data_IF_815275798132
#
_entry.id   IF_815275798132
#
_cell.length_a   1.000
_cell.length_b   1.000
_cell.length_c   1.000
_cell.angle_alpha   90.00
_cell.angle_beta   90.00
_cell.angle_gamma   90.00
#
_symmetry.space_group_name_H-M   'P 1'
#
loop_
_entity.id
_entity.type
_entity.pdbx_description
1 polymer ?
#
# COMPACT_ATOMS: atom_id res chain seq x y z
N UNK A 1 -50.03 -9.71 22.66
CA UNK A 1 -51.02 -9.23 21.79
C UNK A 1 -50.14 -7.78 21.42
N UNK A 2 -49.61 -7.89 20.34
CA UNK A 2 -50.11 -7.66 19.08
C UNK A 2 -50.90 -6.16 18.86
N UNK A 3 -49.59 -5.23 18.63
CA UNK A 3 -49.41 -4.81 17.20
C UNK A 3 -48.61 -3.43 16.96
N UNK A 4 -47.59 -3.63 16.30
CA UNK A 4 -47.08 -3.56 14.58
C UNK A 4 -46.27 -2.37 14.46
N UNK A 5 -45.27 -2.60 14.14
CA UNK A 5 -44.12 -3.36 12.56
C UNK A 5 -45.34 -2.85 11.88
N UNK A 6 -45.66 -1.21 11.22
CA UNK A 6 -45.85 -0.65 10.54
C UNK A 6 -44.96 0.78 10.15
N UNK A 7 -43.77 0.91 9.93
CA UNK A 7 -42.85 1.98 9.62
C UNK A 7 -42.05 1.88 9.00
N UNK A 8 -41.57 0.43 8.54
CA UNK A 8 -40.76 0.11 7.30
C UNK A 8 -41.03 -0.35 6.26
N UNK A 9 -42.36 -0.38 5.93
CA UNK A 9 -42.56 -0.33 4.15
C UNK A 9 -43.32 0.40 3.82
N UNK A 10 -43.10 2.32 4.14
CA UNK A 10 -43.31 3.10 2.89
C UNK A 10 -42.81 4.14 2.15
N UNK A 11 -41.41 3.53 2.10
CA UNK A 11 -40.17 4.05 1.33
C UNK A 11 -39.67 3.25 0.09
N UNK A 12 -40.63 2.31 -0.06
CA UNK A 12 -40.45 1.43 -1.47
C UNK A 12 -41.30 1.17 -2.26
N UNK A 13 -41.47 2.16 -2.91
CA UNK A 13 -42.81 2.67 -3.86
C UNK A 13 -42.59 3.62 -4.64
N UNK A 14 -41.20 3.69 -5.35
CA UNK A 14 -40.98 4.75 -6.61
C UNK A 14 -40.07 4.15 -7.37
N UNK A 15 -40.28 2.97 -8.32
CA UNK A 15 -39.80 2.36 -9.20
C UNK A 15 -40.37 2.78 -10.37
N UNK A 16 -39.62 3.31 -11.09
CA UNK A 16 -39.77 2.67 -12.42
C UNK A 16 -40.42 3.91 -13.67
N UNK A 17 -39.77 4.37 -14.17
CA UNK A 17 -40.06 4.94 -15.61
C UNK A 17 -38.42 5.49 -16.11
N UNK A 18 -37.83 5.92 -17.41
CA UNK A 18 -37.88 5.34 -18.35
C UNK A 18 -36.23 4.83 -18.81
N UNK A 19 -36.07 3.90 -19.36
CA UNK A 19 -35.14 3.95 -20.61
C UNK A 19 -35.41 3.99 -21.83
N UNK A 20 -34.22 5.04 -22.27
CA UNK A 20 -34.32 5.34 -23.47
C UNK A 20 -33.71 6.79 -23.68
N UNK A 21 -32.16 6.74 -24.33
CA UNK A 21 -31.90 7.63 -25.46
C UNK A 21 -30.11 7.27 -25.70
N UNK A 22 -29.76 6.29 -25.94
CA UNK A 22 -28.76 6.80 -26.72
C UNK A 22 -28.69 6.27 -28.15
N UNK A 23 -27.58 6.98 -28.88
CA UNK A 23 -28.31 7.35 -30.27
C UNK A 23 -28.66 9.11 -30.65
N UNK A 24 -27.67 9.77 -30.43
CA UNK A 24 -27.94 10.72 -31.46
C UNK A 24 -27.07 11.81 -31.73
N UNK A 25 -25.45 11.27 -32.06
CA UNK A 25 -24.49 12.55 -32.30
C UNK A 25 -23.58 11.74 -32.52
N UNK A 26 -23.78 11.26 -33.94
CA UNK A 26 -22.62 10.74 -34.81
C UNK A 26 -22.98 11.06 -36.29
N UNK A 27 -22.29 11.91 -36.54
CA UNK A 27 -22.12 12.21 -38.51
C UNK A 27 -21.63 11.35 -39.23
N UNK A 28 -21.70 10.61 -40.45
CA UNK A 28 -20.67 9.80 -40.97
C UNK A 28 -19.88 10.20 -41.63
N UNK A 29 -18.61 9.36 -41.78
CA UNK A 29 -17.79 9.70 -43.16
C UNK A 29 -17.42 8.46 -43.21
N UNK A 30 -17.13 8.07 -44.71
CA UNK A 30 -17.02 6.53 -45.71
C UNK A 30 -16.15 5.80 -45.61
N UNK A 31 -16.78 4.38 -45.51
CA UNK A 31 -15.32 3.27 -46.13
C UNK A 31 -14.78 3.15 -47.40
N UNK A 32 -14.60 2.38 -48.26
CA UNK A 32 -12.99 2.22 -47.95
C UNK A 32 -12.13 1.75 -48.94
N UNK A 33 -10.85 2.07 -48.80
CA UNK A 33 -9.90 1.69 -50.07
C UNK A 33 -8.39 0.66 -49.53
N UNK A 34 -8.65 -0.74 -50.13
CA UNK A 34 -8.22 -1.19 -50.15
C UNK A 34 -6.76 -0.97 -51.07
N UNK A 35 -5.54 -1.32 -50.29
CA UNK A 35 -4.05 -1.42 -51.34
C UNK A 35 -3.09 -1.99 -50.37
N UNK A 36 -2.39 -2.91 -51.48
CA UNK A 36 -1.45 -3.98 -50.75
C UNK A 36 -0.12 -3.84 -50.03
N UNK A 37 1.09 -5.00 -49.68
CA UNK A 37 1.52 -4.34 -48.63
C UNK A 37 2.96 -4.33 -49.33
N UNK A 38 4.10 -3.98 -48.55
CA UNK A 38 5.27 -3.51 -48.98
C UNK A 38 5.95 -3.10 -47.30
N UNK A 39 7.40 -4.23 -47.34
CA UNK A 39 7.91 -4.35 -46.20
C UNK A 39 9.20 -3.22 -46.78
N UNK A 40 9.72 -2.59 -45.84
CA UNK A 40 10.75 -2.17 -45.69
C UNK A 40 11.31 -1.96 -43.87
N UNK A 41 12.81 -2.75 -43.82
CA UNK A 41 13.11 -2.82 -42.57
C UNK A 41 13.61 -1.89 -42.02
N UNK A 42 13.86 -1.76 -40.58
CA UNK A 42 14.85 -0.88 -39.80
C UNK A 42 15.25 0.57 -39.24
N UNK A 43 15.67 0.73 -38.20
CA UNK A 43 15.53 0.22 -36.73
C UNK A 43 15.29 1.68 -35.50
N UNK A 44 14.90 1.05 -34.87
CA UNK A 44 15.37 1.53 -33.28
C UNK A 44 15.12 2.72 -32.93
N UNK A 45 14.45 2.99 -31.82
CA UNK A 45 14.50 3.74 -30.01
C UNK A 45 13.28 3.41 -29.49
N UNK A 46 13.27 2.35 -28.54
CA UNK A 46 12.62 1.55 -27.55
C UNK A 46 13.03 2.17 -26.63
N UNK A 47 12.12 3.44 -25.90
CA UNK A 47 12.11 4.14 -25.10
C UNK A 47 11.20 3.33 -24.04
N UNK A 48 12.19 2.50 -22.89
CA UNK A 48 12.23 2.22 -21.85
C UNK A 48 10.72 2.78 -20.93
N UNK A 49 9.73 2.47 -21.33
CA UNK A 49 8.59 3.09 -20.11
C UNK A 49 9.25 2.28 -18.77
N UNK A 50 9.45 3.19 -18.19
CA UNK A 50 9.91 2.82 -16.30
C UNK A 50 8.29 2.71 -16.08
N UNK A 51 8.36 1.32 -15.63
CA UNK A 51 7.33 1.38 -14.62
C UNK A 51 7.21 1.98 -13.37
N UNK A 52 6.81 2.50 -12.50
CA UNK A 52 6.91 2.74 -10.99
C UNK A 52 7.44 1.83 -10.47
N UNK A 53 8.58 2.17 -9.47
CA UNK A 53 9.17 0.88 -9.14
C UNK A 53 8.38 0.73 -7.69
N UNK A 54 7.56 -0.22 -8.09
CA UNK A 54 6.67 -1.10 -6.45
C UNK A 54 8.14 -0.35 -5.32
N UNK A 55 7.46 0.74 -4.54
CA UNK A 55 9.22 0.79 -3.24
C UNK A 55 9.14 -0.50 -2.57
N UNK A 56 9.79 -1.04 -2.58
CA UNK A 56 10.01 -2.14 -1.48
C UNK A 56 10.42 -1.26 -0.05
N UNK A 57 9.77 -1.93 1.18
CA UNK A 57 9.61 -1.37 2.35
C UNK A 57 10.96 -0.35 2.88
N UNK A 58 10.87 0.76 2.93
CA UNK A 58 11.78 1.79 2.72
C UNK A 58 12.27 1.14 4.77
N UNK A 59 13.47 0.91 4.60
CA UNK A 59 14.30 0.55 6.02
C UNK A 59 14.10 1.72 6.89
N UNK A 60 13.82 1.62 8.26
CA UNK A 60 13.30 2.46 8.75
C UNK A 60 14.63 3.58 9.28
N UNK A 61 15.75 3.56 9.09
CA UNK A 61 16.77 4.41 9.14
C UNK A 61 16.59 5.62 8.06
N UNK A 62 15.96 5.38 7.03
CA UNK A 62 15.85 6.31 5.81
C UNK A 62 14.36 7.14 5.90
N UNK A 63 13.65 6.69 6.59
CA UNK A 63 12.70 7.64 7.03
C UNK A 63 13.10 8.51 7.86
N UNK A 64 13.25 8.47 8.86
CA UNK A 64 13.57 9.11 9.90
C UNK A 64 14.78 9.97 9.16
N UNK A 65 15.62 9.96 7.97
CA UNK A 65 17.07 10.54 7.64
C UNK A 65 15.73 11.85 6.47
N UNK A 66 14.47 11.39 5.45
CA UNK A 66 13.94 11.84 4.92
C UNK A 66 13.56 12.78 5.55
N UNK A 67 12.62 12.67 6.97
CA UNK A 67 11.74 13.22 7.88
C UNK A 67 12.83 14.97 8.02
N UNK A 68 13.73 14.10 8.37
CA UNK A 68 14.95 15.26 9.05
C UNK A 68 15.72 16.12 7.84
N UNK A 69 16.07 15.69 6.53
CA UNK A 69 15.71 16.48 5.39
C UNK A 69 14.78 17.15 4.77
N UNK A 70 13.74 17.03 4.69
CA UNK A 70 12.28 17.48 4.56
C UNK A 70 12.88 18.88 5.87
N UNK A 71 12.54 18.38 6.88
CA UNK A 71 12.69 19.78 8.23
C UNK A 71 13.33 20.77 7.72
N UNK A 72 14.46 20.49 6.94
CA UNK A 72 15.69 21.21 6.74
C UNK A 72 15.66 22.17 5.78
N UNK A 73 15.28 21.55 4.14
CA UNK A 73 14.77 22.03 3.08
C UNK A 73 13.48 22.63 3.13
N UNK A 74 12.64 22.68 3.92
CA UNK A 74 11.09 22.47 3.52
C UNK A 74 10.77 24.12 3.14
N UNK A 75 11.51 25.20 4.00
CA UNK A 75 11.56 26.78 3.52
C UNK A 75 12.06 26.92 2.15
N UNK A 76 13.17 26.19 1.77
CA UNK A 76 13.28 26.42 0.39
C UNK A 76 13.00 26.32 -0.82
N UNK A 77 12.10 25.37 -0.48
CA UNK A 77 11.16 24.42 -1.78
C UNK A 77 9.92 25.38 -2.24
N UNK A 78 9.71 25.40 -2.75
CA UNK A 78 8.14 26.01 -3.58
C UNK A 78 6.64 25.27 -2.96
N UNK A 79 6.19 25.89 -2.78
CA UNK A 79 4.81 25.45 -2.24
C UNK A 79 3.96 24.17 -2.70
N UNK A 80 4.07 23.94 -3.98
CA UNK A 80 3.56 22.80 -4.45
C UNK A 80 4.78 21.44 -4.11
N UNK A 81 5.96 21.99 -4.08
CA UNK A 81 7.20 20.66 -4.46
C UNK A 81 7.08 19.88 -2.33
N UNK A 82 6.77 21.29 -1.52
CA UNK A 82 6.73 21.44 -0.32
C UNK A 82 5.67 20.26 0.03
N UNK A 83 4.61 20.40 0.00
CA UNK A 83 3.44 19.73 -0.36
C UNK A 83 3.21 18.41 -0.81
N UNK A 84 3.75 18.09 -2.01
CA UNK A 84 3.63 17.20 -2.41
C UNK A 84 4.92 16.23 -1.59
N UNK A 85 6.10 16.50 -0.80
CA UNK A 85 6.77 16.34 -0.35
C UNK A 85 6.28 15.49 1.39
N UNK A 86 4.95 16.58 1.59
CA UNK A 86 4.68 16.24 2.91
C UNK A 86 3.79 15.47 2.57
N UNK A 87 2.96 15.32 1.70
CA UNK A 87 2.15 14.43 1.43
C UNK A 87 2.48 12.89 1.39
N UNK A 88 3.67 12.43 0.27
CA UNK A 88 4.59 11.44 0.52
C UNK A 88 5.12 10.83 1.68
N UNK A 89 5.89 11.66 2.52
CA UNK A 89 6.23 11.71 3.77
C UNK A 89 4.70 10.91 5.15
N UNK A 90 3.59 11.41 4.84
CA UNK A 90 2.26 10.69 5.81
C UNK A 90 2.06 9.49 5.08
N UNK A 91 2.19 9.86 3.56
CA UNK A 91 1.85 8.38 3.07
C UNK A 91 3.22 7.20 3.14
N UNK A 92 4.37 7.60 3.51
CA UNK A 92 5.07 6.67 4.27
C UNK A 92 5.02 6.35 5.50
N UNK A 93 4.39 7.45 6.67
CA UNK A 93 4.30 7.03 7.92
C UNK A 93 3.61 6.42 8.16
N UNK A 94 2.09 6.53 7.69
CA UNK A 94 1.16 5.54 7.37
C UNK A 94 1.35 4.10 6.93
N UNK A 95 2.28 3.66 5.91
CA UNK A 95 2.31 2.27 6.07
C UNK A 95 3.67 1.57 7.36
N UNK A 96 3.99 2.48 7.73
CA UNK A 96 5.08 2.07 9.25
C UNK A 96 3.85 1.30 9.82
N UNK A 97 2.70 2.01 10.21
CA UNK A 97 2.05 1.28 11.07
C UNK A 97 1.42 0.40 10.49
N UNK A 98 1.36 -0.11 9.37
CA UNK A 98 0.65 -1.18 8.84
C UNK A 98 1.97 -2.60 8.92
N UNK A 99 3.21 -2.02 8.97
CA UNK A 99 4.29 -3.20 9.64
C UNK A 99 4.60 -2.99 11.12
N UNK A 100 3.80 -2.88 12.07
CA UNK A 100 3.30 -2.97 13.29
C UNK A 100 4.31 -1.09 14.30
N UNK A 101 4.69 0.00 13.23
CA UNK A 101 5.45 1.03 14.26
C UNK A 101 4.25 1.52 14.88
N UNK A 102 4.08 2.24 15.79
CA UNK A 102 3.19 2.76 17.30
C UNK A 102 2.56 3.84 16.50
N UNK A 103 0.88 3.35 16.59
CA UNK A 103 -0.03 4.66 15.57
C UNK A 103 0.40 6.18 16.14
N UNK A 104 0.85 6.34 17.92
CA UNK A 104 0.36 7.42 18.34
C UNK A 104 2.08 7.99 18.00
N UNK A 105 2.96 7.64 18.14
CA UNK A 105 4.00 8.08 18.05
C UNK A 105 4.06 8.26 16.40
N UNK A 106 3.73 7.99 15.54
CA UNK A 106 3.51 7.87 14.03
C UNK A 106 2.37 9.35 13.92
N UNK A 107 1.39 9.22 14.36
CA UNK A 107 0.43 10.26 14.69
C UNK A 107 1.38 11.92 14.59
N UNK A 108 1.85 11.87 15.81
CA UNK A 108 2.85 13.06 16.09
C UNK A 108 4.00 13.48 15.16
N UNK A 109 4.47 12.85 14.51
CA UNK A 109 4.95 12.95 12.91
C UNK A 109 4.21 13.37 12.16
N UNK A 110 3.04 12.94 11.90
CA UNK A 110 2.13 13.35 10.87
C UNK A 110 1.92 14.55 10.90
N UNK A 111 1.82 14.86 12.34
CA UNK A 111 0.67 16.57 12.56
C UNK A 111 1.78 17.30 12.32
N UNK A 112 3.10 17.02 12.24
CA UNK A 112 4.36 18.23 12.22
C UNK A 112 4.48 18.77 10.68
N UNK A 113 4.40 17.68 9.95
CA UNK A 113 3.89 17.58 8.74
C UNK A 113 2.39 18.35 7.79
N UNK A 114 1.51 17.76 8.45
CA UNK A 114 -0.21 18.53 8.06
C UNK A 114 -0.15 20.18 7.91
N UNK A 115 0.60 20.80 8.57
CA UNK A 115 1.01 22.48 8.06
C UNK A 115 1.22 22.73 6.60
N UNK A 116 2.23 21.62 6.20
CA UNK A 116 2.66 21.73 4.43
C UNK A 116 1.49 21.40 3.84
N UNK A 117 0.45 20.59 4.32
CA UNK A 117 -0.55 19.88 3.09
C UNK A 117 -2.19 20.43 3.32
N UNK A 118 -2.27 21.24 4.24
CA UNK A 118 -3.22 21.98 4.26
C UNK A 118 -2.84 23.31 5.41
N UNK A 119 -3.50 23.74 4.79
CA UNK A 119 -3.24 25.36 5.32
C UNK A 119 -4.10 25.78 6.66
N UNK A 120 -5.37 25.85 6.31
CA UNK A 120 -6.44 26.32 6.50
C UNK A 120 -6.42 24.92 8.39
N UNK A 121 -7.38 26.01 9.17
CA UNK A 121 -7.07 25.08 10.48
C UNK A 121 -8.08 24.40 10.71
N UNK A 122 -9.09 24.32 10.06
CA UNK A 122 -10.61 23.77 10.38
C UNK A 122 -10.17 22.77 9.66
N UNK A 123 -9.60 22.78 8.35
CA UNK A 123 -9.29 21.42 7.31
C UNK A 123 -8.62 20.84 8.14
N UNK A 124 -7.77 21.43 8.70
CA UNK A 124 -6.59 20.52 9.23
C UNK A 124 -6.42 19.59 10.57
N UNK A 125 -7.50 20.09 11.11
CA UNK A 125 -7.96 19.59 12.30
C UNK A 125 -9.02 18.26 12.11
N UNK A 126 -10.05 18.37 10.75
CA UNK A 126 -10.48 17.36 10.08
C UNK A 126 -9.59 16.12 9.77
N UNK A 127 -8.70 16.40 8.85
CA UNK A 127 -7.39 16.12 8.22
C UNK A 127 -6.86 14.98 9.19
N UNK A 128 -6.38 15.74 10.78
CA UNK A 128 -5.88 14.85 11.24
C UNK A 128 -6.05 14.04 11.95
N UNK A 129 -8.14 14.11 12.60
CA UNK A 129 -8.58 13.25 12.81
C UNK A 129 -8.87 12.26 11.67
N UNK A 130 -9.10 12.12 10.69
CA UNK A 130 -9.44 11.26 9.59
C UNK A 130 -7.77 10.42 9.31
N UNK A 131 -6.74 10.79 9.54
CA UNK A 131 -5.61 10.18 9.78
C UNK A 131 -5.34 9.51 10.84
N UNK A 132 -5.93 10.01 12.04
CA UNK A 132 -5.56 9.45 13.33
C UNK A 132 -6.64 7.94 13.46
N UNK A 133 -7.70 8.51 12.63
CA UNK A 133 -8.56 6.98 12.81
C UNK A 133 -8.12 5.87 11.91
N UNK A 134 -7.85 6.14 10.89
CA UNK A 134 -6.67 5.26 9.71
C UNK A 134 -5.77 4.64 10.02
N UNK A 135 -4.37 5.28 11.10
CA UNK A 135 -3.57 4.77 12.07
C UNK A 135 -4.00 3.57 12.87
N UNK A 136 -5.09 3.92 13.64
CA UNK A 136 -5.66 2.95 14.20
C UNK A 136 -6.55 1.85 14.19
N UNK A 137 -6.74 1.94 13.06
CA UNK A 137 -8.03 1.12 12.28
C UNK A 137 -6.41 -0.23 11.60
N UNK A 138 -5.44 0.25 11.37
CA UNK A 138 -4.48 -0.37 10.69
C UNK A 138 -3.39 -1.02 11.54
N UNK A 139 -3.54 -0.70 13.22
CA UNK A 139 -3.12 -0.74 14.26
C UNK A 139 -3.85 -1.74 14.66
N UNK A 140 -4.72 -1.44 14.48
CA UNK A 140 -6.41 -2.87 15.11
C UNK A 140 -5.78 -4.47 14.21
N UNK A 141 -6.20 -4.64 13.03
CA UNK A 141 -5.19 -5.29 12.21
C UNK A 141 -4.21 -5.97 12.64
N UNK A 142 -3.28 -5.44 13.15
CA UNK A 142 -2.34 -5.86 13.39
C UNK A 142 -2.34 -7.10 15.17
N UNK A 143 -3.35 -6.40 15.91
CA UNK A 143 -3.44 -6.83 17.64
C UNK A 143 -4.47 -8.00 16.81
N UNK A 144 -5.22 -8.59 15.70
CA UNK A 144 -6.33 -9.29 15.77
C UNK A 144 -5.63 -10.69 15.88
N UNK A 145 -6.13 -11.77 17.07
CA UNK A 145 -5.44 -12.64 17.16
C UNK A 145 -5.11 -13.78 15.78
N UNK A 146 -4.25 -14.63 15.75
CA UNK A 146 -4.12 -15.27 14.85
C UNK A 146 -5.53 -16.36 14.61
N UNK A 147 -5.69 -16.83 13.09
CA UNK A 147 -7.02 -17.66 12.87
C UNK A 147 -6.27 -18.29 13.21
N UNK A 148 -7.23 -20.13 13.30
CA UNK A 148 -6.84 -21.57 13.16
C UNK A 148 -5.69 -21.58 11.89
N UNK A 149 -6.84 -21.27 10.59
CA UNK A 149 -5.35 -21.74 9.35
C UNK A 149 -4.22 -20.77 9.73
N UNK A 150 -4.09 -19.80 9.99
CA UNK A 150 -2.88 -18.65 10.17
C UNK A 150 -1.80 -19.51 11.48
N UNK A 151 -2.56 -19.99 12.12
CA UNK A 151 -1.86 -20.83 13.67
C UNK A 151 -1.18 -22.23 12.85
N UNK A 152 -1.77 -22.86 11.53
CA UNK A 152 -1.43 -23.41 11.03
C UNK A 152 -0.10 -22.93 10.49
N UNK A 153 -0.17 -22.08 9.70
CA UNK A 153 1.16 -21.43 8.74
C UNK A 153 2.17 -21.01 9.83
N UNK A 154 2.06 -20.41 10.62
CA UNK A 154 2.99 -20.58 11.90
C UNK A 154 3.65 -21.55 12.53
N UNK A 155 2.91 -22.73 12.06
CA UNK A 155 3.18 -23.79 13.07
C UNK A 155 4.01 -24.47 12.06
N UNK A 156 3.81 -24.23 10.66
CA UNK A 156 4.26 -25.09 9.57
C UNK A 156 5.91 -23.90 9.08
N UNK A 157 5.77 -22.76 9.55
CA UNK A 157 6.74 -22.29 9.09
C UNK A 157 8.08 -22.37 10.46
N UNK A 158 7.59 -22.28 11.29
CA UNK A 158 8.12 -22.82 12.59
C UNK A 158 9.22 -24.04 12.34
N UNK A 159 8.91 -24.88 11.86
CA UNK A 159 9.20 -26.44 11.53
C UNK A 159 10.04 -26.12 10.08
N UNK A 160 9.92 -25.53 9.43
CA UNK A 160 10.60 -25.45 8.35
C UNK A 160 11.33 -24.30 8.23
N UNK A 161 11.49 -23.36 8.87
CA UNK A 161 12.31 -22.85 9.53
C UNK A 161 14.15 -23.37 10.15
N UNK A 162 13.69 -23.65 11.00
CA UNK A 162 14.53 -24.75 11.82
C UNK A 162 15.21 -25.66 10.90
N UNK A 163 14.36 -26.83 9.85
CA UNK A 163 15.04 -27.14 8.70
C UNK A 163 16.02 -26.37 8.09
N UNK A 164 15.40 -25.30 7.59
CA UNK A 164 16.59 -24.45 6.68
C UNK A 164 17.55 -23.43 7.08
N UNK A 165 17.24 -23.51 8.73
CA UNK A 165 18.47 -22.92 9.09
C UNK A 165 19.43 -24.08 9.13
N UNK A 166 19.18 -25.09 10.01
CA UNK A 166 20.06 -26.52 10.27
C UNK A 166 20.76 -27.03 8.77
N UNK A 167 20.18 -26.85 7.45
CA UNK A 167 20.70 -26.73 6.09
C UNK A 167 21.87 -26.03 6.14
N UNK A 168 21.45 -24.68 5.61
CA UNK A 168 22.16 -23.23 5.92
C UNK A 168 23.63 -23.37 6.82
N UNK A 169 23.85 -23.66 7.89
CA UNK A 169 24.51 -24.21 9.00
C UNK A 169 25.36 -25.56 8.35
N UNK A 170 25.16 -26.69 8.15
CA UNK A 170 25.97 -27.31 7.70
C UNK A 170 26.05 -27.25 5.80
N UNK A 171 26.01 -26.47 5.64
CA UNK A 171 26.48 -26.18 3.94
C UNK A 171 27.34 -24.92 3.78
N UNK A 172 27.01 -24.05 4.66
CA UNK A 172 27.84 -22.40 4.40
C UNK A 172 28.70 -22.69 4.94
N UNK A 173 29.88 -21.97 4.84
CA UNK A 173 31.26 -21.84 5.62
C UNK A 173 31.42 -20.37 5.59
N UNK A 174 31.78 -19.48 6.84
CA UNK A 174 31.43 -18.16 7.01
C UNK A 174 30.45 -17.92 7.93
N UNK A 175 30.70 -16.74 9.14
CA UNK A 175 29.45 -16.83 9.90
C UNK A 175 28.77 -15.81 9.14
N UNK A 176 29.44 -14.51 8.58
CA UNK A 176 28.73 -13.74 7.25
C UNK A 176 27.89 -13.91 6.23
N UNK A 177 28.51 -15.17 5.45
CA UNK A 177 27.44 -15.48 4.34
C UNK A 177 26.33 -16.73 4.79
N UNK A 178 26.68 -17.15 6.31
CA UNK A 178 25.78 -17.91 6.80
C UNK A 178 24.37 -16.77 7.28
N UNK A 179 24.69 -15.81 7.55
CA UNK A 179 23.67 -14.87 8.21
C UNK A 179 22.84 -14.68 6.81
N UNK A 180 23.13 -14.19 5.75
CA UNK A 180 22.99 -13.83 4.66
C UNK A 180 22.23 -14.78 4.00
N UNK A 181 22.86 -16.42 3.69
CA UNK A 181 21.98 -17.47 3.38
C UNK A 181 20.89 -17.74 3.93
N UNK A 182 21.06 -17.59 5.63
CA UNK A 182 19.84 -17.68 6.28
C UNK A 182 18.38 -16.93 6.21
N UNK A 183 19.01 -15.32 5.46
CA UNK A 183 17.89 -14.42 5.79
C UNK A 183 17.25 -14.68 4.66
N UNK A 184 17.87 -15.08 3.08
CA UNK A 184 17.04 -15.33 1.86
C UNK A 184 16.40 -16.28 2.11
N UNK A 185 16.51 -17.76 2.52
CA UNK A 185 15.89 -18.79 3.10
C UNK A 185 14.72 -18.70 3.67
N UNK A 186 15.13 -17.89 4.64
CA UNK A 186 13.79 -17.81 5.49
C UNK A 186 13.03 -16.51 4.86
N UNK A 187 13.46 -16.21 4.35
CA UNK A 187 12.16 -14.65 3.05
C UNK A 187 12.11 -15.59 2.03
N UNK A 188 12.08 -16.74 1.85
CA UNK A 188 11.62 -17.19 0.50
C UNK A 188 10.67 -18.05 1.26
N UNK A 189 10.87 -18.78 2.52
CA UNK A 189 10.23 -19.49 3.12
C UNK A 189 8.64 -18.82 3.48
N UNK A 190 8.86 -17.81 3.95
CA UNK A 190 8.15 -17.13 4.66
C UNK A 190 6.81 -16.68 2.97
N UNK A 191 7.31 -16.24 2.28
CA UNK A 191 6.74 -16.01 0.56
C UNK A 191 5.75 -16.83 0.24
N UNK A 192 6.28 -18.72 0.77
CA UNK A 192 5.59 -19.71 0.19
C UNK A 192 4.81 -20.04 1.20
N UNK A 193 4.58 -19.79 2.02
CA UNK A 193 3.80 -20.18 3.30
C UNK A 193 3.03 -19.23 4.17
N UNK A 194 3.03 -18.10 3.86
CA UNK A 194 2.35 -17.01 4.05
C UNK A 194 1.45 -16.15 2.48
N UNK A 195 2.64 -16.05 1.55
CA UNK A 195 2.26 -15.41 0.85
C UNK A 195 2.82 -13.73 -0.07
N UNK A 196 3.81 -13.62 1.73
CA UNK A 196 4.21 -12.64 1.62
C UNK A 196 5.59 -12.67 2.49
N UNK A 197 6.45 -11.65 1.92
CA UNK A 197 7.98 -11.60 2.27
C UNK A 197 7.91 -11.71 4.47
N UNK A 198 7.02 -10.30 4.92
CA UNK A 198 6.93 -9.81 6.27
C UNK A 198 5.44 -9.69 6.70
N UNK A 199 4.86 -11.01 6.68
CA UNK A 199 3.98 -11.34 6.64
C UNK A 199 3.01 -10.58 8.86
N UNK A 200 2.11 -10.31 8.83
CA UNK A 200 2.17 -9.63 10.16
C UNK A 200 1.92 -10.21 10.83
N UNK A 201 1.62 -12.04 10.99
CA UNK A 201 1.76 -13.27 11.99
C UNK A 201 2.91 -13.44 12.63
N UNK A 202 4.22 -12.55 12.08
CA UNK A 202 5.50 -12.88 12.26
C UNK A 202 6.28 -11.53 13.15
N UNK A 203 5.33 -10.35 12.74
CA UNK A 203 5.50 -9.19 13.65
C UNK A 203 5.45 -8.69 14.83
N UNK A 204 4.99 -9.97 15.46
CA UNK A 204 4.64 -9.72 17.16
C UNK A 204 5.43 -10.07 17.84
#
# INVERSE_FOLDING_TARGET
MKSTLTWTLLALLLCGAAIGSVLLFYPPTPAPIAQTPQATSTPNLSTPSRAPEMTTATAPDNLERQLGEFSRSAAQMSEIERKQAAESLIEQLKREVVVGADPRQTFEEIQRLTPYVETDARRREALDFEIWMALKDSAAIQQQPPTPGEEEQLREYAQESDKAIAEVLASVEGEEQRHAAIDERLKALRKQIFGEENPRLLQR
#
